data_IF_274616238720
#
_entry.id   IF_274616238720
#
_cell.length_a   1.000
_cell.length_b   1.000
_cell.length_c   1.000
_cell.angle_alpha   90.00
_cell.angle_beta   90.00
_cell.angle_gamma   90.00
#
_symmetry.space_group_name_H-M   'P 1'
#
loop_
_entity.id
_entity.type
_entity.pdbx_description
1 polymer ?
#
# COMPACT_ATOMS: atom_id res chain seq x y z
N UNK A 1 8.80 18.40 -9.23
CA UNK A 1 9.86 17.45 -9.71
C UNK A 1 11.27 17.54 -8.70
N UNK A 2 11.10 16.45 -7.76
CA UNK A 2 12.38 15.93 -6.96
C UNK A 2 12.17 15.19 -6.09
N UNK A 3 11.36 13.70 -6.50
CA UNK A 3 11.58 12.68 -5.66
C UNK A 3 12.85 12.11 -5.21
N UNK A 4 14.12 12.90 -5.04
CA UNK A 4 15.50 12.47 -5.16
C UNK A 4 15.36 11.85 -3.86
N UNK A 5 15.84 10.50 -4.13
CA UNK A 5 15.91 9.56 -2.90
C UNK A 5 15.00 9.73 -1.56
N UNK A 6 13.98 9.18 -1.61
CA UNK A 6 13.31 8.95 -0.26
C UNK A 6 12.85 7.27 -0.55
N UNK A 7 13.68 7.08 1.09
CA UNK A 7 13.01 5.64 1.42
C UNK A 7 11.93 5.18 1.58
N UNK A 8 11.61 3.54 1.35
CA UNK A 8 10.38 2.97 1.55
C UNK A 8 10.19 2.45 2.40
N UNK A 9 9.18 2.24 3.19
CA UNK A 9 8.67 1.16 3.81
C UNK A 9 7.42 0.26 3.76
N UNK A 10 7.68 -0.64 2.88
CA UNK A 10 6.92 -2.28 2.84
C UNK A 10 6.43 -2.99 3.97
N UNK A 11 5.32 -2.99 4.32
CA UNK A 11 4.84 -3.43 5.31
C UNK A 11 3.57 -4.54 5.48
N UNK A 12 3.74 -5.79 4.60
CA UNK A 12 2.98 -7.02 3.92
C UNK A 12 2.74 -7.78 4.73
N UNK A 13 1.47 -7.94 4.76
CA UNK A 13 0.80 -9.21 5.39
C UNK A 13 0.40 -10.42 4.26
N UNK A 14 1.47 -11.61 4.33
CA UNK A 14 1.17 -12.58 3.13
C UNK A 14 -0.41 -12.98 3.00
N UNK A 15 -0.43 -13.44 4.44
CA UNK A 15 -1.19 -14.39 4.82
C UNK A 15 -3.01 -13.52 4.30
N UNK A 16 -3.05 -12.07 4.02
CA UNK A 16 -4.05 -11.43 3.02
C UNK A 16 -3.73 -11.24 1.92
N UNK A 17 -2.36 -11.39 1.63
CA UNK A 17 -2.12 -11.19 0.13
C UNK A 17 -1.03 -12.12 -0.31
N UNK A 18 -1.55 -12.70 -0.41
CA UNK A 18 -0.05 -14.23 -0.49
C UNK A 18 0.55 -14.25 -1.45
N UNK A 19 1.61 -14.53 -1.67
CA UNK A 19 2.87 -14.76 -2.99
C UNK A 19 1.70 -15.28 -4.36
N UNK A 20 1.69 -14.69 -5.41
CA UNK A 20 0.73 -14.76 -6.38
C UNK A 20 1.06 -16.65 -7.05
N UNK A 21 0.70 -17.24 -7.74
CA UNK A 21 1.20 -18.45 -8.15
C UNK A 21 2.19 -18.58 -9.00
N UNK A 22 3.30 -19.39 -9.12
CA UNK A 22 4.70 -19.27 -9.63
C UNK A 22 5.31 -18.33 -9.53
N UNK A 23 5.23 -17.58 -8.30
CA UNK A 23 6.06 -16.39 -8.64
C UNK A 23 7.04 -17.32 -6.93
N UNK A 24 8.46 -16.60 -6.51
CA UNK A 24 9.09 -16.60 -5.50
C UNK A 24 8.84 -15.59 -4.59
N UNK A 25 8.82 -15.29 -3.15
CA UNK A 25 9.20 -14.24 -2.50
C UNK A 25 10.23 -12.98 -3.18
N UNK A 26 11.29 -13.52 -3.51
CA UNK A 26 12.03 -12.71 -4.11
C UNK A 26 11.71 -11.93 -4.94
N UNK A 27 11.12 -12.69 -6.42
CA UNK A 27 10.40 -12.31 -7.51
C UNK A 27 9.57 -10.91 -7.32
N UNK A 28 8.26 -11.48 -6.23
CA UNK A 28 7.43 -10.58 -5.26
C UNK A 28 8.51 -9.04 -5.06
N UNK A 29 9.36 -9.37 -3.86
CA UNK A 29 10.45 -8.17 -3.78
C UNK A 29 10.94 -7.02 -5.14
N UNK A 30 11.28 -8.06 -6.08
CA UNK A 30 12.07 -7.54 -7.16
C UNK A 30 10.71 -6.71 -7.75
N UNK A 31 9.22 -7.20 -8.03
CA UNK A 31 8.03 -6.73 -8.52
C UNK A 31 7.86 -5.12 -7.79
N UNK A 32 7.92 -5.87 -6.89
CA UNK A 32 7.44 -3.96 -6.13
C UNK A 32 8.28 -3.28 -6.28
N UNK A 33 10.08 -3.56 -5.64
CA UNK A 33 10.54 -2.47 -6.19
C UNK A 33 10.92 -1.59 -7.73
N UNK A 34 10.23 -2.56 -8.43
CA UNK A 34 10.15 -1.98 -10.02
C UNK A 34 8.38 -0.92 -10.08
N UNK A 35 7.53 -1.39 -9.41
CA UNK A 35 6.71 -1.03 -9.55
C UNK A 35 6.71 0.63 -9.28
N UNK A 36 7.67 0.82 -7.53
CA UNK A 36 8.02 1.92 -7.28
C UNK A 36 8.77 2.68 -7.87
N UNK A 37 9.80 2.10 -8.66
CA UNK A 37 10.76 2.61 -9.61
C UNK A 37 10.20 3.73 -10.49
N UNK A 38 8.81 2.63 -11.32
CA UNK A 38 7.71 3.92 -11.94
C UNK A 38 7.37 4.92 -11.72
N UNK A 39 7.39 4.93 -10.75
CA UNK A 39 6.71 5.97 -9.80
C UNK A 39 7.99 6.91 -9.33
N UNK A 40 9.01 6.78 -9.80
CA UNK A 40 10.60 7.58 -9.82
C UNK A 40 10.63 7.83 -8.35
N UNK A 41 10.01 6.52 -7.90
CA UNK A 41 10.63 6.25 -6.32
C UNK A 41 12.12 5.73 -6.50
N UNK A 42 13.66 6.24 -6.10
CA UNK A 42 14.59 5.76 -6.38
C UNK A 42 15.31 5.47 -4.67
N UNK A 43 15.05 5.89 -3.91
CA UNK A 43 15.17 5.64 -2.63
C UNK A 43 15.54 3.95 -2.01
N UNK A 44 16.17 3.78 -1.36
CA UNK A 44 16.27 2.54 -0.36
C UNK A 44 14.75 1.94 -0.12
N UNK A 45 14.53 0.67 -0.39
CA UNK A 45 13.09 0.20 -0.49
C UNK A 45 13.67 -0.84 1.13
N UNK A 46 12.69 -0.98 2.15
CA UNK A 46 12.37 -1.72 3.10
C UNK A 46 11.22 -2.62 2.94
N UNK A 47 11.81 -4.00 3.27
CA UNK A 47 10.37 -4.55 2.86
C UNK A 47 10.31 -6.08 4.31
N UNK A 48 9.19 -5.41 5.08
CA UNK A 48 9.07 -6.17 6.32
C UNK A 48 7.58 -7.29 5.95
N UNK A 49 7.68 -8.61 5.52
CA UNK A 49 6.75 -9.35 5.49
C UNK A 49 6.71 -10.57 6.40
N UNK A 50 5.03 -10.17 7.27
CA UNK A 50 4.26 -11.24 8.18
C UNK A 50 3.43 -12.16 7.85
N UNK A 51 3.88 -13.33 8.03
CA UNK A 51 3.21 -14.09 7.94
C UNK A 51 3.79 -15.76 8.95
N UNK A 52 3.16 -16.65 8.68
CA UNK A 52 4.17 -17.89 8.95
C UNK A 52 5.20 -18.01 8.41
N UNK A 53 5.97 -18.03 8.89
CA UNK A 53 7.17 -18.57 8.46
C UNK A 53 7.81 -19.64 7.29
N UNK A 54 6.79 -20.72 7.65
CA UNK A 54 6.89 -22.21 6.97
C UNK A 54 6.20 -21.81 5.60
N UNK A 55 5.20 -20.78 5.82
CA UNK A 55 4.30 -19.94 4.38
C UNK A 55 5.44 -19.23 3.30
N UNK A 56 6.45 -19.02 4.09
CA UNK A 56 7.12 -17.66 3.63
C UNK A 56 8.37 -18.31 2.75
N UNK A 57 8.84 -19.67 3.56
CA UNK A 57 9.55 -20.76 3.14
C UNK A 57 9.40 -21.38 1.98
N UNK A 58 8.77 -22.12 2.47
CA UNK A 58 7.92 -23.84 2.20
C UNK A 58 6.27 -23.32 0.84
N UNK A 59 5.74 -22.18 0.54
CA UNK A 59 4.87 -22.35 0.15
C UNK A 59 3.28 -22.95 -0.15
N UNK A 60 3.17 -23.23 1.49
CA UNK A 60 2.30 -23.93 1.93
C UNK A 60 0.59 -23.22 2.41
N UNK A 61 -0.32 -23.51 2.06
CA UNK A 61 -1.59 -22.62 2.25
C UNK A 61 -2.06 -23.71 3.57
N UNK A 62 -2.19 -22.85 5.29
CA UNK A 62 -2.72 -23.49 5.97
C UNK A 62 -2.93 -22.17 7.13
N UNK A 63 -4.28 -21.55 6.85
CA UNK A 63 -4.49 -20.62 8.02
C UNK A 63 -4.34 -21.33 9.31
N UNK A 64 -3.18 -20.03 9.82
CA UNK A 64 -2.97 -20.19 11.49
C UNK A 64 -2.31 -19.27 11.73
N UNK A 65 -2.76 -17.77 13.10
CA UNK A 65 -2.38 -17.17 13.62
C UNK A 65 -3.71 -15.84 13.95
N UNK A 66 -3.25 -15.45 15.03
CA UNK A 66 -4.38 -14.50 15.98
C UNK A 66 -4.04 -13.50 14.81
N UNK A 67 -4.94 -12.89 13.70
CA UNK A 67 -4.71 -11.73 12.55
C UNK A 67 -4.84 -10.72 13.54
N UNK A 68 -5.72 -10.01 14.45
CA UNK A 68 -5.67 -9.06 15.07
C UNK A 68 -3.93 -8.79 16.17
N UNK A 69 -3.69 -9.70 16.61
CA UNK A 69 -2.25 -9.79 17.30
C UNK A 69 -1.26 -9.55 16.20
N UNK A 70 -1.46 -9.90 14.61
CA UNK A 70 -0.47 -9.66 13.79
C UNK A 70 -0.31 -8.66 13.29
N UNK A 71 -1.77 -7.64 12.96
CA UNK A 71 -2.49 -6.54 12.73
C UNK A 71 -1.94 -5.53 13.31
N UNK A 72 -1.81 -5.70 14.87
CA UNK A 72 -1.57 -4.87 16.00
C UNK A 72 -0.05 -4.89 15.66
N UNK A 73 0.94 -5.99 15.47
CA UNK A 73 2.12 -6.26 15.50
C UNK A 73 2.93 -5.33 14.56
N UNK A 74 1.93 -5.37 13.01
CA UNK A 74 2.37 -4.36 11.50
C UNK A 74 2.34 -2.88 11.96
N UNK A 75 1.07 -2.47 12.90
CA UNK A 75 0.56 -1.05 13.31
C UNK A 75 2.04 -0.37 14.23
N UNK A 76 2.54 -1.28 15.35
CA UNK A 76 3.84 -1.37 15.65
C UNK A 76 5.36 -0.80 15.00
N UNK A 77 5.34 -2.38 14.07
CA UNK A 77 6.42 -1.53 12.94
C UNK A 77 7.00 -0.82 12.49
N UNK A 78 5.50 -0.37 11.83
CA UNK A 78 5.70 0.54 10.69
C UNK A 78 5.81 2.08 11.63
N UNK A 79 5.02 2.01 12.56
CA UNK A 79 5.53 3.23 13.60
C UNK A 79 6.88 3.70 13.73
N UNK A 80 7.38 2.22 14.46
CA UNK A 80 8.50 2.44 14.64
C UNK A 80 9.41 2.64 13.29
N UNK A 81 9.18 2.06 12.26
CA UNK A 81 9.91 2.39 10.81
C UNK A 81 9.97 3.68 10.76
N UNK A 82 8.80 4.83 10.82
CA UNK A 82 9.00 5.77 10.42
C UNK A 82 9.58 7.13 11.24
N UNK A 83 9.59 6.88 12.67
CA UNK A 83 10.83 7.43 13.50
C UNK A 83 12.65 7.12 13.37
N UNK A 84 12.91 5.52 12.44
CA UNK A 84 14.14 5.76 12.41
C UNK A 84 14.45 6.80 10.34
N UNK A 85 13.16 6.82 10.07
CA UNK A 85 12.92 7.15 8.69
C UNK A 85 12.13 8.56 8.40
N UNK A 86 12.97 9.43 9.03
CA UNK A 86 11.64 10.66 8.83
C UNK A 86 11.35 11.33 7.64
N UNK A 87 10.30 11.68 7.14
CA UNK A 87 9.58 12.64 5.98
C UNK A 87 11.34 13.07 5.71
N UNK A 88 11.09 13.00 3.95
CA UNK A 88 9.84 13.06 3.15
C UNK A 88 10.64 11.16 2.88
N UNK A 89 9.35 10.30 3.00
CA UNK A 89 9.62 8.48 3.27
C UNK A 89 7.78 8.30 2.70
N UNK A 90 8.16 7.26 1.70
CA UNK A 90 6.92 6.31 1.20
C UNK A 90 6.58 5.39 2.44
N UNK A 91 5.53 5.05 2.89
CA UNK A 91 4.78 4.33 3.88
C UNK A 91 3.73 3.49 2.83
N UNK A 92 4.10 2.23 2.86
CA UNK A 92 3.37 1.25 2.39
C UNK A 92 2.97 0.14 3.09
N UNK A 93 1.50 0.14 3.23
CA UNK A 93 0.78 -0.83 3.37
C UNK A 93 0.25 -2.02 3.02
N UNK A 94 0.51 -3.46 2.73
CA UNK A 94 0.27 -4.44 2.08
C UNK A 94 -1.12 -5.45 2.81
N UNK A 95 -2.09 -4.95 2.77
CA UNK A 95 -2.83 -5.74 3.99
C UNK A 95 -4.59 -6.12 3.33
N UNK A 96 -5.24 -6.73 3.70
CA UNK A 96 -6.61 -7.31 3.24
C UNK A 96 -7.11 -5.77 3.66
N UNK A 97 -8.51 -6.42 3.07
CA UNK A 97 -9.81 -5.35 3.08
C UNK A 97 -10.36 -5.18 4.60
N UNK A 98 -10.12 -6.36 5.61
CA UNK A 98 -10.66 -6.69 6.53
C UNK A 98 -9.80 -6.39 7.65
N UNK A 99 -9.42 -5.40 8.07
CA UNK A 99 -8.40 -4.98 9.72
C UNK A 99 -9.06 -5.64 10.67
N UNK A 100 -9.87 -6.23 10.85
CA UNK A 100 -10.36 -6.47 12.04
C UNK A 100 -11.17 -5.24 13.08
N UNK A 101 -10.38 -5.81 14.13
CA UNK A 101 -11.02 -4.84 15.14
C UNK A 101 -10.10 -3.52 15.17
N UNK A 102 -9.17 -3.78 14.58
CA UNK A 102 -7.97 -2.35 14.30
C UNK A 102 -7.91 -1.41 13.29
N UNK A 103 -9.31 -1.46 12.38
CA UNK A 103 -9.38 -0.46 11.89
C UNK A 103 -9.42 1.10 12.04
N UNK A 104 -9.91 1.54 12.86
CA UNK A 104 -9.47 2.59 13.72
C UNK A 104 -8.22 3.35 14.14
N UNK A 105 -7.27 1.83 14.73
CA UNK A 105 -6.27 2.28 14.91
C UNK A 105 -5.36 2.93 13.90
N UNK A 106 -5.34 1.66 12.63
CA UNK A 106 -4.44 2.32 11.72
C UNK A 106 -4.54 3.62 11.00
N UNK A 107 -6.24 3.63 10.49
CA UNK A 107 -6.69 5.20 10.29
C UNK A 107 -6.04 6.00 11.38
N UNK A 108 -6.00 6.62 12.93
CA UNK A 108 -5.25 6.80 13.39
C UNK A 108 -4.12 6.92 13.25
N UNK A 109 -3.34 6.14 13.05
CA UNK A 109 -1.81 6.21 12.99
C UNK A 109 -1.41 6.99 11.71
N UNK A 110 -2.14 6.59 10.49
CA UNK A 110 -2.37 6.91 9.40
C UNK A 110 -2.32 8.55 8.93
N UNK A 111 -3.21 9.09 10.00
CA UNK A 111 -3.56 10.29 10.15
C UNK A 111 -2.25 11.05 10.95
N UNK A 112 -1.73 10.28 11.46
CA UNK A 112 -0.47 10.88 12.12
C UNK A 112 0.48 11.04 11.42
N UNK A 113 1.17 10.11 10.06
CA UNK A 113 2.01 10.00 10.03
C UNK A 113 1.66 10.95 8.55
N UNK A 114 0.45 11.03 8.20
CA UNK A 114 -0.04 12.08 6.96
C UNK A 114 0.30 13.28 7.46
N UNK A 115 0.00 13.91 8.42
CA UNK A 115 0.42 15.43 9.05
C UNK A 115 1.81 15.28 8.97
N UNK A 116 2.99 14.42 9.20
CA UNK A 116 4.18 14.80 9.16
C UNK A 116 4.65 14.39 7.81
N UNK A 117 3.58 14.44 6.89
CA UNK A 117 4.55 14.39 5.30
C UNK A 117 4.62 13.52 4.71
N UNK A 118 4.63 12.08 5.03
CA UNK A 118 4.89 10.81 4.74
C UNK A 118 3.64 11.06 3.45
N UNK A 119 4.44 10.13 2.38
CA UNK A 119 3.43 9.75 1.15
C UNK A 119 3.04 8.11 1.36
N UNK A 120 1.82 8.16 1.39
CA UNK A 120 1.12 7.08 2.05
C UNK A 120 0.23 5.84 0.86
N UNK A 121 0.82 4.80 0.80
CA UNK A 121 0.14 4.16 0.18
C UNK A 121 -0.36 2.37 0.73
N UNK A 122 -1.51 2.06 0.01
CA UNK A 122 -2.55 1.29 0.36
C UNK A 122 -2.67 -0.01 -0.69
N UNK A 123 -2.28 -1.44 -0.55
CA UNK A 123 -2.35 -2.35 -1.13
C UNK A 123 -3.38 -3.31 -0.98
N UNK A 124 -4.24 -3.54 -1.79
CA UNK A 124 -5.00 -4.54 -1.31
C UNK A 124 -5.41 -5.81 -1.87
N UNK A 125 -6.17 -7.27 -1.76
CA UNK A 125 -6.62 -7.93 -2.77
C UNK A 125 -7.91 -7.61 -4.04
N UNK A 126 -7.78 -7.60 -5.21
CA UNK A 126 -8.59 -7.47 -6.76
C UNK A 126 -9.87 -7.74 -5.75
N UNK A 127 -9.84 -9.37 -5.02
CA UNK A 127 -11.09 -9.55 -4.94
C UNK A 127 -12.13 -8.93 -3.54
N UNK A 128 -11.45 -8.05 -3.34
CA UNK A 128 -12.21 -7.78 -2.31
C UNK A 128 -12.25 -5.95 -2.27
N UNK A 129 -12.97 -4.94 -1.24
CA UNK A 129 -13.55 -3.46 -1.25
C UNK A 129 -12.28 -3.15 -0.69
N UNK A 130 -11.27 -2.16 -1.42
CA UNK A 130 -10.52 -0.82 -0.29
C UNK A 130 -11.56 -0.74 0.88
N UNK A 131 -10.69 -0.90 1.89
CA UNK A 131 -11.40 -0.11 2.84
C UNK A 131 -11.17 1.50 2.61
N UNK A 132 -11.78 2.58 3.67
CA UNK A 132 -12.22 3.60 3.57
C UNK A 132 -10.85 4.16 4.41
N UNK A 133 -10.12 4.71 3.92
CA UNK A 133 -8.64 5.26 4.79
C UNK A 133 -8.46 6.71 3.87
N UNK A 134 -9.04 8.00 4.67
CA UNK A 134 -8.62 9.18 4.36
C UNK A 134 -7.35 9.21 4.36
N UNK A 135 -6.45 9.00 4.79
CA UNK A 135 -5.19 9.56 4.83
C UNK A 135 -3.89 8.49 3.68
N UNK A 136 -4.69 8.02 2.92
CA UNK A 136 -4.13 7.33 1.68
C UNK A 136 -3.79 7.58 0.35
N UNK A 137 -3.17 8.22 -0.11
CA UNK A 137 -2.57 8.84 -1.25
C UNK A 137 -2.93 7.92 -2.78
N UNK A 138 -2.36 6.87 -2.71
CA UNK A 138 -1.87 6.14 -3.45
C UNK A 138 -2.20 4.82 -3.34
N UNK A 139 -3.31 4.25 -3.98
CA UNK A 139 -3.93 2.76 -3.70
C UNK A 139 -3.45 2.13 -4.86
N UNK A 140 -3.45 0.65 -4.26
CA UNK A 140 -2.72 -0.90 -5.59
C UNK A 140 -4.15 -1.71 -4.99
N UNK A 141 -4.01 -2.07 -6.53
CA UNK A 141 -4.22 -3.97 -6.66
C UNK A 141 -2.80 -4.78 -6.32
N UNK A 142 -3.27 -5.66 -5.23
CA UNK A 142 -1.58 -6.36 -4.55
C UNK A 142 -1.61 -7.51 -5.94
N UNK A 143 -2.47 -7.61 -6.87
CA UNK A 143 -2.13 -8.93 -7.97
C UNK A 143 -1.05 -7.40 -8.86
N UNK A 144 -1.38 -6.08 -9.14
CA UNK A 144 -0.99 -5.15 -10.15
C UNK A 144 0.71 -5.14 -9.12
N UNK A 145 0.55 -4.84 -7.71
CA UNK A 145 1.67 -4.08 -7.20
C UNK A 145 2.91 -5.58 -6.73
N UNK A 146 2.31 -6.84 -7.19
CA UNK A 146 3.06 -8.02 -6.97
C UNK A 146 3.72 -8.30 -8.08
N UNK A 147 2.94 -7.78 -9.31
CA UNK A 147 3.55 -8.26 -10.83
C UNK A 147 4.54 -7.06 -11.40
N UNK A 148 4.49 -5.96 -10.52
CA UNK A 148 5.41 -4.71 -10.73
C UNK A 148 4.63 -3.96 -11.91
N UNK A 149 3.29 -3.93 -11.92
CA UNK A 149 2.36 -3.24 -11.93
C UNK A 149 1.92 -1.28 -12.09
N UNK A 150 1.09 -0.78 -11.88
CA UNK A 150 0.98 0.47 -11.78
C UNK A 150 -0.30 0.62 -10.60
N UNK A 151 -0.53 1.96 -9.81
CA UNK A 151 -1.30 2.14 -8.92
C UNK A 151 -2.80 1.69 -9.71
N UNK A 152 -3.68 1.70 -8.68
CA UNK A 152 -5.35 2.28 -9.32
C UNK A 152 -5.09 3.63 -9.62
N UNK A 153 -5.96 3.64 -10.73
CA UNK A 153 -6.25 5.23 -11.35
C UNK A 153 -7.23 5.91 -10.45
N UNK A 154 -6.78 7.33 -9.84
CA UNK A 154 -7.65 7.69 -9.19
C UNK A 154 -8.95 8.17 -10.66
N UNK A 155 -9.88 8.14 -9.93
CA UNK A 155 -11.38 8.45 -11.16
C UNK A 155 -11.72 10.08 -10.90
N UNK A 156 -10.23 10.97 -11.54
CA UNK A 156 -10.09 11.83 -11.06
C UNK A 156 -10.07 12.60 -12.86
N UNK A 157 -10.30 11.93 -13.82
CA UNK A 157 -10.32 12.82 -15.73
C UNK A 157 -12.20 12.85 -15.41
N UNK A 158 -12.87 12.36 -15.08
CA UNK A 158 -14.44 12.22 -15.15
C UNK A 158 -14.81 13.39 -14.49
N UNK A 159 -14.52 14.05 -13.23
CA UNK A 159 -14.98 15.41 -12.94
C UNK A 159 -13.87 16.39 -13.64
N UNK A 160 -13.08 16.66 -13.66
CA UNK A 160 -12.44 17.25 -14.75
C UNK A 160 -13.18 17.48 -16.32
N UNK A 161 -13.70 16.12 -17.08
CA UNK A 161 -14.38 16.16 -18.31
C UNK A 161 -16.05 16.78 -17.95
N UNK A 162 -16.79 16.41 -16.81
CA UNK A 162 -17.85 17.15 -16.18
C UNK A 162 -17.82 18.44 -16.00
N UNK A 163 -16.68 19.17 -15.55
CA UNK A 163 -16.96 20.40 -15.42
C UNK A 163 -16.43 21.07 -16.70
N UNK A 164 -15.83 20.90 -17.13
CA UNK A 164 -15.40 21.37 -18.76
C UNK A 164 -16.55 21.32 -19.49
N UNK A 165 -17.14 20.12 -19.54
CA UNK A 165 -18.52 20.20 -21.13
C UNK A 165 -19.93 21.17 -19.77
N UNK A 166 -19.95 20.81 -18.63
CA UNK A 166 -20.83 21.95 -17.86
C UNK A 166 -20.28 23.62 -18.00
N UNK A 167 -19.30 24.37 -18.17
CA UNK A 167 -18.77 25.23 -18.67
C UNK A 167 -19.12 25.59 -19.71
N UNK A 168 -18.72 24.55 -20.48
CA UNK A 168 -18.74 25.23 -22.29
C UNK A 168 -20.56 25.12 -22.92
N UNK A 169 -21.36 24.24 -21.94
CA UNK A 169 -23.10 24.61 -22.41
C UNK A 169 -23.54 25.59 -21.46
N UNK A 170 -22.93 26.43 -20.78
CA UNK A 170 -23.13 27.73 -20.10
C UNK A 170 -22.30 29.32 -20.79
N UNK A 171 -21.67 28.77 -21.95
CA UNK A 171 -20.79 29.93 -22.48
C UNK A 171 -21.51 29.82 -23.37
N UNK A 172 -22.20 29.00 -24.13
CA UNK A 172 -23.44 29.10 -25.82
C UNK A 172 -24.61 29.80 -25.37
N UNK A 173 -24.90 30.17 -24.25
CA UNK A 173 -26.48 30.86 -24.21
C UNK A 173 -25.94 32.82 -24.07
#
# INVERSE_FOLDING_TARGET
METANTNTGIFWYVDDCPIPEGLSVLKVSQNMKLALSKLNYSGKVFIHAYGDSQKILEDINNPSGDKDGMLGRILVDFMIWAIDNPAPANIILVLGSNMSRRQKEFENALLQVNMLRYNIHFAYPQNATCPSLPSVHIKWLWESLSSGGNPEEEEEEEEEEEEEEEEEEKNED
#
